data_IF_816370385527
#
_entry.id   IF_816370385527
#
_cell.length_a   1.000
_cell.length_b   1.000
_cell.length_c   1.000
_cell.angle_alpha   90.00
_cell.angle_beta   90.00
_cell.angle_gamma   90.00
#
_symmetry.space_group_name_H-M   'P 1'
#
loop_
_entity.id
_entity.type
_entity.pdbx_description
1 polymer ?
#
# COMPACT_ATOMS: atom_id res chain seq x y z
N UNK A 1 -5.89 9.61 14.12
CA UNK A 1 -6.04 9.60 15.84
C UNK A 1 -7.46 8.33 15.94
N UNK A 2 -8.32 8.05 14.67
CA UNK A 2 -9.49 7.93 15.30
C UNK A 2 -9.79 6.50 16.07
N UNK A 3 -8.74 5.72 15.52
CA UNK A 3 -8.52 4.38 16.00
C UNK A 3 -7.98 4.54 17.79
N UNK A 4 -7.39 5.22 18.04
CA UNK A 4 -7.11 5.27 19.50
C UNK A 4 -8.10 5.77 20.44
N UNK A 5 -9.28 6.83 19.70
CA UNK A 5 -10.44 7.15 20.10
C UNK A 5 -11.79 5.67 20.66
N UNK A 6 -11.66 5.35 19.19
CA UNK A 6 -12.13 3.48 19.34
C UNK A 6 -11.51 3.00 20.52
N UNK A 7 -11.16 3.12 21.13
CA UNK A 7 -10.08 2.33 22.60
C UNK A 7 -8.78 1.87 22.02
N UNK A 8 -8.20 1.50 20.53
CA UNK A 8 -7.54 1.23 20.54
C UNK A 8 -5.61 2.04 21.03
N UNK A 9 -5.63 1.96 22.27
CA UNK A 9 -4.49 2.94 23.02
C UNK A 9 -3.28 2.10 22.10
N UNK A 10 -2.07 3.74 21.87
CA UNK A 10 -0.44 2.93 21.12
C UNK A 10 -1.06 3.11 19.58
N UNK A 11 -2.14 3.45 18.58
CA UNK A 11 -2.55 3.39 17.51
C UNK A 11 -2.90 5.29 17.90
N UNK A 12 -2.31 6.27 18.27
CA UNK A 12 -2.51 7.29 17.89
C UNK A 12 -1.32 7.93 16.55
N UNK A 13 -1.24 9.09 16.05
CA UNK A 13 -0.25 9.56 15.30
C UNK A 13 0.87 9.81 16.49
N UNK A 14 1.26 10.11 17.19
CA UNK A 14 2.59 9.89 17.76
C UNK A 14 3.18 8.71 18.09
N UNK A 15 2.34 7.78 18.38
CA UNK A 15 2.50 6.47 18.39
C UNK A 15 2.78 6.07 17.52
N UNK A 16 2.34 6.09 16.11
CA UNK A 16 2.78 5.57 14.66
C UNK A 16 3.60 6.11 14.19
N UNK A 17 3.85 7.40 14.27
CA UNK A 17 5.16 8.58 13.71
C UNK A 17 6.74 7.71 13.58
N UNK A 18 6.75 7.12 15.05
CA UNK A 18 8.07 6.37 15.18
C UNK A 18 8.51 5.52 14.75
N UNK A 19 7.22 4.91 13.85
CA UNK A 19 7.28 3.31 13.33
C UNK A 19 8.18 3.65 11.97
N UNK A 20 6.80 5.10 11.40
CA UNK A 20 7.07 5.64 10.14
C UNK A 20 8.79 5.60 10.17
N UNK A 21 9.21 6.50 10.66
CA UNK A 21 10.06 7.18 10.48
C UNK A 21 11.07 6.12 11.14
N UNK A 22 11.37 5.18 11.54
CA UNK A 22 12.43 4.30 12.03
C UNK A 22 12.46 2.99 10.52
N UNK A 23 11.52 3.10 9.73
CA UNK A 23 11.54 1.94 8.61
C UNK A 23 11.58 2.67 7.07
N UNK A 24 11.88 4.16 7.16
CA UNK A 24 11.49 5.11 5.88
C UNK A 24 13.22 5.71 5.71
N UNK A 25 13.35 5.65 4.59
CA UNK A 25 14.87 6.22 4.16
C UNK A 25 14.16 7.21 2.77
N UNK A 26 13.88 8.26 3.58
CA UNK A 26 13.57 9.42 2.50
C UNK A 26 14.44 10.34 1.75
N UNK A 27 14.18 10.95 0.32
CA UNK A 27 15.35 11.00 -0.21
C UNK A 27 15.72 12.59 0.12
N UNK A 28 14.83 13.10 0.87
CA UNK A 28 14.83 14.51 1.32
C UNK A 28 15.71 14.72 2.85
N UNK A 29 16.08 13.14 3.14
CA UNK A 29 16.62 13.36 4.65
C UNK A 29 15.54 13.02 6.14
N UNK A 30 16.13 13.24 7.16
CA UNK A 30 15.30 12.84 8.51
C UNK A 30 14.42 14.33 8.80
N UNK A 31 13.73 14.69 9.16
CA UNK A 31 12.91 15.85 9.87
C UNK A 31 12.27 15.57 10.62
N UNK A 32 11.08 16.24 10.87
CA UNK A 32 9.91 15.89 11.93
C UNK A 32 8.95 14.71 11.70
N UNK A 33 8.94 14.58 10.82
CA UNK A 33 7.46 13.74 9.97
C UNK A 33 8.24 12.41 9.13
N UNK A 34 9.75 12.57 8.40
CA UNK A 34 10.44 11.79 7.95
C UNK A 34 11.50 10.77 8.50
N UNK A 35 11.85 9.78 8.25
CA UNK A 35 12.85 8.61 8.67
C UNK A 35 14.51 9.28 7.34
N UNK A 36 15.54 8.96 7.73
CA UNK A 36 16.52 9.14 6.89
C UNK A 36 17.47 7.82 7.36
N UNK A 37 17.19 6.91 7.68
CA UNK A 37 17.90 5.43 8.37
C UNK A 37 17.61 4.26 8.17
N UNK A 38 15.90 4.27 7.66
CA UNK A 38 15.55 3.18 7.79
C UNK A 38 15.51 2.37 6.46
N UNK A 39 15.21 1.14 6.11
CA UNK A 39 15.36 0.75 5.16
C UNK A 39 14.21 0.61 3.91
N UNK A 40 12.88 1.14 4.42
CA UNK A 40 12.25 1.53 3.27
C UNK A 40 12.51 2.73 2.40
N UNK A 41 12.89 2.75 1.10
CA UNK A 41 13.39 3.91 0.52
C UNK A 41 12.19 4.68 -0.28
N UNK A 42 12.26 6.26 -0.22
CA UNK A 42 11.43 7.04 -0.38
C UNK A 42 11.40 7.76 -1.82
N UNK A 43 11.89 8.26 -2.62
CA UNK A 43 12.13 8.76 -3.80
C UNK A 43 11.32 9.57 -4.38
N UNK A 44 11.74 11.03 -5.24
CA UNK A 44 11.00 11.19 -6.16
C UNK A 44 10.33 11.13 -7.22
N UNK A 45 9.71 10.72 -7.83
CA UNK A 45 9.70 10.37 -9.70
C UNK A 45 10.58 10.45 -10.34
N UNK A 46 10.70 9.66 -10.95
CA UNK A 46 12.34 10.47 -12.21
C UNK A 46 11.79 9.98 -13.43
N UNK A 47 10.45 10.85 -13.78
CA UNK A 47 9.52 11.07 -14.82
C UNK A 47 8.57 12.13 -14.21
N UNK A 48 8.49 13.52 -15.15
CA UNK A 48 7.11 13.98 -15.00
C UNK A 48 6.68 14.37 -16.49
N UNK A 49 5.06 14.61 -16.65
CA UNK A 49 4.54 15.03 -17.89
C UNK A 49 3.69 16.17 -18.28
N UNK A 50 3.84 16.58 -18.93
CA UNK A 50 3.46 18.26 -19.29
C UNK A 50 2.24 18.71 -18.99
N UNK A 51 0.96 17.06 -19.25
CA UNK A 51 -0.18 17.32 -18.73
C UNK A 51 -0.32 17.16 -17.24
N UNK A 52 0.54 16.33 -16.41
CA UNK A 52 0.04 16.59 -14.73
C UNK A 52 0.47 17.87 -14.62
N UNK A 53 1.58 18.47 -15.34
CA UNK A 53 2.20 19.84 -14.49
C UNK A 53 0.59 20.91 -14.92
N UNK A 54 0.19 20.65 -15.85
CA UNK A 54 -1.23 21.78 -16.31
C UNK A 54 -1.85 21.22 -15.56
N UNK A 55 -2.62 19.87 -14.78
CA UNK A 55 -3.55 19.30 -13.75
C UNK A 55 -2.97 20.17 -12.95
N UNK A 56 -1.88 20.04 -12.12
CA UNK A 56 -1.86 20.79 -11.16
C UNK A 56 -1.45 22.25 -10.94
N UNK A 57 -1.46 22.95 -11.72
CA UNK A 57 -2.08 24.13 -12.29
C UNK A 57 -3.41 24.76 -12.15
N UNK A 58 -4.10 23.52 -13.22
CA UNK A 58 -5.58 24.13 -12.90
C UNK A 58 -6.08 23.40 -11.97
N UNK A 59 -5.95 22.94 -11.12
CA UNK A 59 -6.22 22.56 -9.59
C UNK A 59 -5.94 23.52 -8.45
N UNK A 60 -4.63 24.28 -8.48
CA UNK A 60 -4.60 25.45 -8.06
C UNK A 60 -5.88 27.03 -8.45
N UNK A 61 -5.75 27.13 -9.32
CA UNK A 61 -6.96 27.76 -10.22
C UNK A 61 -8.30 27.72 -9.59
N UNK A 62 -8.69 26.60 -9.30
CA UNK A 62 -9.96 26.01 -8.55
C UNK A 62 -9.55 26.25 -7.07
N UNK A 63 -8.76 26.70 -6.99
CA UNK A 63 -8.40 26.17 -5.22
C UNK A 63 -7.53 25.58 -4.32
N UNK A 64 -7.11 24.33 -4.86
CA UNK A 64 -6.37 23.43 -4.38
C UNK A 64 -5.46 23.37 -4.47
N UNK A 65 -4.96 23.93 -3.11
CA UNK A 65 -3.46 24.40 -3.29
C UNK A 65 -2.36 23.32 -4.08
N UNK A 66 -1.15 23.61 -4.55
CA UNK A 66 0.10 22.64 -4.77
C UNK A 66 0.52 22.98 -3.28
N UNK A 67 1.44 21.36 -3.31
CA UNK A 67 1.92 20.95 -2.27
C UNK A 67 3.21 19.75 -2.92
N UNK A 68 3.73 19.82 -2.09
CA UNK A 68 5.20 19.05 -2.46
C UNK A 68 5.48 17.71 -1.81
N UNK A 69 4.53 17.42 -0.54
CA UNK A 69 4.46 16.03 0.17
C UNK A 69 3.15 16.21 1.09
N UNK A 70 2.77 15.22 1.14
CA UNK A 70 1.56 14.53 1.26
C UNK A 70 1.21 14.27 2.78
N UNK A 71 2.51 13.70 3.29
CA UNK A 71 2.77 13.42 4.76
C UNK A 71 3.26 14.26 5.37
N UNK A 72 2.79 15.61 5.99
CA UNK A 72 2.95 16.46 6.52
C UNK A 72 1.92 16.86 7.54
N UNK A 73 1.04 16.18 7.91
CA UNK A 73 -0.22 16.24 8.68
C UNK A 73 -1.63 16.31 7.93
N UNK A 74 -1.38 17.94 7.30
CA UNK A 74 -2.70 18.28 5.78
C UNK A 74 -2.17 17.81 4.87
N UNK A 75 -2.79 16.82 4.04
CA UNK A 75 -2.56 16.08 2.99
C UNK A 75 -3.98 17.32 1.50
N UNK A 76 -4.52 18.25 2.46
CA UNK A 76 -5.19 18.87 0.95
C UNK A 76 -4.38 19.80 0.21
N UNK A 77 -4.27 19.42 -1.25
CA UNK A 77 -3.40 20.16 -1.74
C UNK A 77 -3.65 18.45 -3.38
N UNK A 78 -3.03 19.22 -4.30
CA UNK A 78 -2.49 18.75 -5.35
C UNK A 78 -0.80 18.51 -6.09
N UNK A 79 -0.23 17.56 -5.71
CA UNK A 79 1.19 17.65 -5.73
C UNK A 79 1.26 16.11 -6.41
N UNK A 80 2.70 15.61 -6.48
CA UNK A 80 3.49 14.24 -7.45
C UNK A 80 3.83 13.35 -5.78
N UNK A 81 3.20 12.36 -6.17
CA UNK A 81 3.37 11.38 -5.15
C UNK A 81 4.91 10.95 -5.38
N UNK A 82 5.48 10.85 -3.84
CA UNK A 82 6.73 10.55 -3.64
C UNK A 82 6.21 8.42 -3.74
N UNK A 83 7.53 7.97 -4.38
CA UNK A 83 7.52 6.56 -4.79
C UNK A 83 8.21 5.81 -4.13
N UNK A 84 8.18 4.58 -3.78
CA UNK A 84 9.20 3.23 -3.05
C UNK A 84 9.78 2.70 -4.16
N UNK A 85 10.93 3.55 -4.29
CA UNK A 85 12.02 3.33 -5.57
C UNK A 85 13.42 3.25 -5.08
N UNK A 86 14.59 2.43 -5.73
CA UNK A 86 15.65 2.49 -5.94
C UNK A 86 16.32 3.07 -7.21
N UNK A 87 16.51 3.95 -7.70
CA UNK A 87 16.98 4.44 -8.95
C UNK A 87 16.62 3.79 -9.98
N UNK A 88 15.28 4.55 -9.85
CA UNK A 88 14.01 4.00 -10.94
C UNK A 88 13.66 2.46 -11.05
N UNK A 89 13.98 1.67 -10.25
CA UNK A 89 13.38 0.45 -9.95
C UNK A 89 12.75 -0.12 -8.65
N UNK A 90 11.43 -0.49 -8.79
CA UNK A 90 10.52 -0.52 -7.21
C UNK A 90 11.72 -1.63 -6.46
N UNK A 91 11.31 -0.50 -5.16
CA UNK A 91 11.74 -0.66 -4.02
C UNK A 91 10.93 -1.26 -3.38
N UNK A 92 10.80 -2.62 -2.65
CA UNK A 92 9.59 -3.71 -2.52
C UNK A 92 9.50 -3.93 -0.55
N UNK A 93 8.81 -4.03 -0.31
CA UNK A 93 9.02 -4.64 1.50
C UNK A 93 9.71 -6.30 1.64
N UNK A 94 9.74 -6.89 0.34
CA UNK A 94 10.91 -7.61 0.55
C UNK A 94 12.38 -7.85 -0.02
N UNK A 95 12.70 -6.20 -0.72
CA UNK A 95 13.90 -5.63 -0.99
C UNK A 95 14.49 -4.90 0.22
N UNK A 96 13.75 -4.09 1.10
CA UNK A 96 13.70 -3.56 2.16
C UNK A 96 14.13 -4.19 3.41
N UNK A 97 13.23 -5.43 3.28
CA UNK A 97 13.40 -5.69 4.83
C UNK A 97 13.19 -7.53 4.88
N UNK A 98 13.33 -8.07 3.67
CA UNK A 98 13.57 -9.68 3.59
C UNK A 98 14.98 -10.19 3.05
N UNK A 99 15.24 -9.37 1.90
CA UNK A 99 16.58 -9.83 1.05
C UNK A 99 17.96 -9.46 2.14
N UNK A 100 17.66 -8.38 3.05
CA UNK A 100 19.23 -8.45 3.58
C UNK A 100 18.99 -9.37 4.62
N UNK A 101 18.27 -9.91 5.12
CA UNK A 101 18.49 -11.18 6.58
C UNK A 101 18.04 -12.12 5.76
N UNK A 102 17.86 -12.98 4.54
CA UNK A 102 17.51 -13.95 4.52
C UNK A 102 18.19 -15.19 4.40
N UNK A 103 19.28 -15.19 4.57
CA UNK A 103 20.24 -15.99 5.31
C UNK A 103 20.59 -16.21 6.41
N UNK A 104 19.80 -15.26 7.56
CA UNK A 104 19.97 -15.49 8.84
C UNK A 104 19.43 -17.05 9.36
N UNK A 105 20.19 -17.82 9.80
CA UNK A 105 19.91 -19.12 10.60
C UNK A 105 18.32 -19.07 11.59
N UNK A 106 18.71 -17.72 12.00
CA UNK A 106 16.92 -17.69 12.53
C UNK A 106 15.75 -17.80 11.95
N UNK A 107 15.62 -17.70 10.57
CA UNK A 107 14.91 -16.68 9.77
C UNK A 107 14.87 -18.27 8.38
N UNK A 108 13.71 -18.84 8.89
CA UNK A 108 12.86 -19.50 7.49
C UNK A 108 11.71 -19.44 7.05
N UNK A 109 11.61 -19.59 5.58
CA UNK A 109 10.59 -18.75 4.53
C UNK A 109 10.46 -19.95 3.59
N UNK A 110 8.99 -20.39 4.18
CA UNK A 110 8.53 -21.23 3.05
C UNK A 110 7.20 -20.56 2.26
N UNK A 111 7.51 -20.91 1.00
CA UNK A 111 6.95 -20.67 0.31
C UNK A 111 5.98 -21.20 -0.54
N UNK A 112 4.87 -21.11 -0.97
CA UNK A 112 4.11 -22.36 -1.63
C UNK A 112 3.42 -22.50 -0.29
N UNK A 113 2.93 -21.99 0.60
CA UNK A 113 2.40 -22.76 2.11
C UNK A 113 1.35 -21.54 2.05
N UNK A 114 0.51 -22.42 2.30
CA UNK A 114 -1.76 -21.73 2.40
C UNK A 114 -1.93 -22.32 3.55
N UNK A 115 -1.77 -21.61 4.76
CA UNK A 115 -2.06 -21.80 6.46
C UNK A 115 -3.83 -21.74 5.86
N UNK A 116 -4.69 -22.64 6.49
CA UNK A 116 -5.49 -23.34 6.76
C UNK A 116 -5.97 -22.97 8.11
N UNK A 117 -5.65 -22.95 9.28
CA UNK A 117 -6.23 -22.37 10.32
C UNK A 117 -4.97 -22.05 11.57
N UNK A 118 -5.59 -22.11 12.41
CA UNK A 118 -4.35 -22.04 14.01
C UNK A 118 -5.02 -22.64 15.05
N UNK A 119 -4.27 -23.62 15.75
CA UNK A 119 -4.88 -24.25 16.68
C UNK A 119 -4.60 -23.76 17.95
N UNK A 120 -6.19 -23.87 18.73
CA UNK A 120 -5.40 -23.49 20.12
C UNK A 120 -5.79 -24.43 21.00
N UNK A 121 -4.68 -24.72 22.37
CA UNK A 121 -5.47 -25.06 23.64
C UNK A 121 -6.16 -24.13 24.24
N UNK A 122 -6.99 -23.93 24.76
CA UNK A 122 -7.72 -23.26 25.59
C UNK A 122 -7.94 -22.12 24.48
N UNK A 123 -7.17 -20.84 24.98
CA UNK A 123 -7.17 -19.53 24.35
C UNK A 123 -6.01 -19.47 23.52
N UNK A 124 -4.60 -20.24 23.95
CA UNK A 124 -3.48 -20.25 23.39
C UNK A 124 -3.31 -20.40 21.88
N UNK A 125 -2.51 -19.80 20.94
CA UNK A 125 -2.70 -20.26 20.11
C UNK A 125 -1.06 -21.33 20.09
N UNK A 126 -1.39 -22.55 19.62
CA UNK A 126 -0.27 -23.63 19.71
C UNK A 126 0.36 -23.90 18.53
N UNK A 127 -0.54 -24.44 17.71
CA UNK A 127 0.26 -24.96 16.24
C UNK A 127 -0.37 -23.71 15.00
N UNK A 128 0.01 -23.61 13.69
CA UNK A 128 -0.24 -23.70 12.79
C UNK A 128 -0.70 -24.72 11.64
N UNK A 129 -2.14 -25.01 11.37
CA UNK A 129 -1.80 -25.62 9.73
C UNK A 129 -1.73 -25.33 8.77
N UNK A 130 -1.48 -26.02 7.64
CA UNK A 130 -0.63 -25.39 6.14
C UNK A 130 -0.65 -26.43 5.60
N UNK A 131 -0.86 -25.95 4.15
CA UNK A 131 -0.47 -27.12 3.07
C UNK A 131 0.52 -26.40 2.18
N UNK A 132 1.81 -27.29 2.26
CA UNK A 132 3.14 -27.11 1.79
C UNK A 132 3.59 -27.99 0.34
N UNK A 133 3.06 -26.90 -0.64
CA UNK A 133 2.52 -27.76 -2.09
C UNK A 133 1.60 -28.65 -2.15
N UNK A 134 0.69 -28.70 -1.52
CA UNK A 134 -0.52 -29.09 -1.47
C UNK A 134 -0.02 -30.29 -0.49
N UNK A 135 0.75 -30.34 0.15
CA UNK A 135 0.62 -31.49 1.59
C UNK A 135 0.83 -31.32 2.32
N UNK A 136 0.28 -31.71 3.75
CA UNK A 136 -0.29 -31.27 4.87
C UNK A 136 0.38 -31.20 5.91
N UNK A 137 0.56 -30.01 6.57
CA UNK A 137 1.96 -29.50 7.57
C UNK A 137 1.78 -28.90 8.75
N UNK A 138 2.41 -29.20 9.96
CA UNK A 138 2.04 -28.10 10.85
C UNK A 138 3.62 -27.12 11.10
N UNK A 139 3.64 -26.77 12.29
CA UNK A 139 4.48 -25.56 12.75
C UNK A 139 3.61 -25.10 14.01
N UNK A 140 4.73 -25.63 15.03
CA UNK A 140 4.49 -25.37 16.23
C UNK A 140 5.09 -24.16 17.00
N UNK A 141 4.65 -23.23 17.67
CA UNK A 141 4.77 -21.95 18.02
C UNK A 141 5.00 -21.81 19.16
N UNK A 142 5.96 -21.32 19.06
CA UNK A 142 6.93 -20.99 20.88
C UNK A 142 6.83 -19.97 21.57
N UNK A 143 6.45 -18.32 20.67
CA UNK A 143 5.92 -17.25 21.04
C UNK A 143 5.04 -16.90 21.04
N UNK A 144 4.46 -16.13 19.63
CA UNK A 144 3.43 -15.86 19.04
C UNK A 144 3.02 -16.15 17.30
N UNK A 145 1.99 -16.03 16.80
CA UNK A 145 1.70 -16.09 15.68
C UNK A 145 1.84 -14.27 15.03
N UNK A 146 1.63 -13.86 13.84
CA UNK A 146 1.64 -12.58 13.66
C UNK A 146 0.93 -12.81 12.05
N UNK A 147 -0.06 -12.43 12.03
CA UNK A 147 -0.99 -12.41 10.99
C UNK A 147 -0.96 -11.60 9.98
N UNK A 148 -0.59 -11.54 9.01
CA UNK A 148 -0.36 -10.34 7.88
C UNK A 148 -0.53 -10.70 6.24
N UNK A 149 -1.73 -11.62 6.42
CA UNK A 149 -2.39 -12.30 5.38
C UNK A 149 -3.26 -11.00 4.65
N UNK A 150 -3.45 -10.20 5.24
CA UNK A 150 -4.22 -8.91 4.65
C UNK A 150 -5.48 -8.74 5.37
N UNK A 151 -6.66 -7.89 3.94
CA UNK A 151 -7.96 -7.85 4.81
C UNK A 151 -8.70 -8.72 4.79
N UNK A 152 -8.75 -9.80 4.05
CA UNK A 152 -9.44 -10.82 3.36
C UNK A 152 -8.68 -11.57 4.38
N UNK A 153 -7.75 -12.74 4.12
CA UNK A 153 -7.00 -13.92 4.15
C UNK A 153 -6.98 -13.84 5.83
N UNK A 154 -6.55 -12.62 6.66
CA UNK A 154 -6.44 -13.23 8.23
C UNK A 154 -7.59 -12.61 8.61
N UNK A 155 -8.82 -12.19 8.01
CA UNK A 155 -9.99 -12.32 8.97
C UNK A 155 -10.49 -14.09 8.39
N UNK A 156 -10.26 -14.58 7.35
CA UNK A 156 -10.61 -15.63 7.02
C UNK A 156 -9.76 -17.03 7.93
N UNK A 157 -8.42 -16.84 8.05
CA UNK A 157 -7.43 -17.76 9.01
C UNK A 157 -8.33 -17.55 10.58
N UNK A 158 -8.41 -16.56 10.65
CA UNK A 158 -9.04 -16.03 12.55
C UNK A 158 -10.52 -16.79 12.33
N UNK A 159 -11.31 -16.86 11.48
CA UNK A 159 -12.81 -17.33 11.12
C UNK A 159 -12.47 -19.10 11.12
N UNK A 160 -11.86 -19.60 10.35
CA UNK A 160 -11.27 -21.00 9.85
C UNK A 160 -10.81 -22.09 11.16
N UNK A 161 -10.59 -20.76 12.11
CA UNK A 161 -9.71 -21.09 13.27
C UNK A 161 -10.72 -20.96 14.91
N UNK A 162 -11.97 -21.13 14.83
CA UNK A 162 -12.71 -20.55 15.41
C UNK A 162 -12.94 -18.93 16.67
N UNK A 163 -12.37 -17.94 15.90
CA UNK A 163 -12.46 -16.52 16.34
C UNK A 163 -13.26 -15.99 15.30
N UNK A 164 -14.54 -15.55 15.88
CA UNK A 164 -15.60 -15.25 14.66
C UNK A 164 -16.74 -14.88 15.21
N UNK A 165 -17.87 -14.04 14.59
CA UNK A 165 -19.12 -14.37 14.76
C UNK A 165 -19.26 -15.75 15.11
N UNK A 166 -20.17 -15.78 16.38
CA UNK A 166 -20.28 -17.33 17.00
C UNK A 166 -21.37 -17.91 16.60
N UNK A 167 -22.39 -17.13 15.77
CA UNK A 167 -23.68 -17.11 14.96
C UNK A 167 -23.18 -18.20 13.44
N UNK A 168 -22.23 -17.40 12.89
CA UNK A 168 -21.38 -17.56 11.22
C UNK A 168 -20.51 -18.98 11.59
N UNK A 169 -19.73 -19.00 12.63
CA UNK A 169 -19.00 -20.08 13.03
C UNK A 169 -19.72 -21.47 13.21
N UNK A 170 -21.09 -21.31 13.85
CA UNK A 170 -21.84 -22.46 14.30
C UNK A 170 -22.80 -22.79 13.16
N UNK A 171 -22.96 -22.26 12.53
CA UNK A 171 -23.77 -22.49 11.06
C UNK A 171 -22.43 -23.04 9.79
N UNK A 172 -21.52 -22.86 9.89
CA UNK A 172 -19.92 -23.84 9.58
C UNK A 172 -19.73 -24.61 9.81
N UNK A 173 -19.97 -25.65 11.05
CA UNK A 173 -19.56 -26.29 11.70
C UNK A 173 -18.55 -26.06 12.90
N UNK A 174 -17.52 -24.97 13.08
CA UNK A 174 -16.24 -24.57 13.15
C UNK A 174 -16.77 -24.16 14.77
N UNK A 175 -15.98 -25.11 15.63
CA UNK A 175 -16.14 -24.70 17.07
C UNK A 175 -15.95 -23.43 17.84
N UNK A 176 -16.80 -22.82 18.08
CA UNK A 176 -15.91 -21.35 18.46
C UNK A 176 -14.80 -21.64 19.95
N UNK A 177 -13.87 -20.58 19.32
CA UNK A 177 -12.69 -20.80 20.80
C UNK A 177 -12.65 -19.25 21.27
N UNK A 178 -13.03 -18.50 20.33
CA UNK A 178 -13.71 -16.83 20.54
C UNK A 178 -14.47 -16.05 20.22
N UNK A 179 -15.54 -16.07 20.19
CA UNK A 179 -16.84 -15.33 19.71
C UNK A 179 -16.04 -13.68 19.66
N UNK A 180 -15.98 -13.28 18.84
CA UNK A 180 -15.31 -11.74 18.42
C UNK A 180 -16.23 -11.25 17.02
N UNK A 181 -17.50 -10.45 17.35
CA UNK A 181 -18.17 -10.49 16.53
C UNK A 181 -17.86 -9.37 15.29
N UNK A 182 -16.57 -8.83 15.44
CA UNK A 182 -15.63 -7.73 14.35
C UNK A 182 -15.32 -8.71 13.05
N UNK A 183 -15.07 -9.78 13.42
CA UNK A 183 -13.71 -10.52 12.77
C UNK A 183 -14.80 -10.90 11.25
N UNK A 184 -14.29 -10.01 10.51
CA UNK A 184 -14.55 -10.22 9.35
C UNK A 184 -15.62 -9.34 8.76
N UNK A 185 -15.75 -8.16 9.88
CA UNK A 185 -16.66 -7.17 9.30
C UNK A 185 -16.07 -6.16 8.93
N UNK A 186 -17.09 -5.22 8.50
CA UNK A 186 -16.63 -3.59 8.46
C UNK A 186 -16.11 -3.17 7.18
N UNK A 187 -15.71 -4.14 6.10
CA UNK A 187 -14.83 -4.22 5.39
C UNK A 187 -14.88 -2.88 4.20
N UNK A 188 -14.22 -1.91 4.42
CA UNK A 188 -13.88 -0.92 3.55
C UNK A 188 -12.81 -0.93 2.16
N UNK A 189 -13.88 -0.48 1.11
CA UNK A 189 -12.75 -0.11 -0.16
C UNK A 189 -13.18 1.31 -0.60
N UNK A 190 -12.23 2.05 -1.75
CA UNK A 190 -12.64 2.81 -1.99
C UNK A 190 -13.60 2.94 -3.30
N UNK A 191 -14.38 3.80 -3.07
CA UNK A 191 -15.69 4.35 -4.45
C UNK A 191 -14.67 4.99 -5.34
N UNK A 192 -14.37 4.39 -6.42
CA UNK A 192 -13.66 4.67 -7.63
C UNK A 192 -14.70 5.06 -8.78
N UNK A 193 -14.20 6.33 -9.36
CA UNK A 193 -14.88 6.75 -10.53
C UNK A 193 -13.99 7.09 -11.48
N UNK A 194 -13.80 6.92 -12.99
CA UNK A 194 -12.87 7.14 -13.53
C UNK A 194 -13.42 7.46 -15.05
N UNK A 195 -12.93 8.88 -15.15
CA UNK A 195 -13.04 9.77 -16.08
C UNK A 195 -11.63 9.76 -16.87
N UNK A 196 -12.19 9.73 -18.04
CA UNK A 196 -11.36 9.89 -19.57
C UNK A 196 -11.61 11.12 -20.40
N UNK A 197 -10.34 11.94 -20.27
CA UNK A 197 -10.49 12.86 -21.17
C UNK A 197 -9.52 12.98 -22.08
N UNK A 198 -9.73 13.23 -23.60
CA UNK A 198 -9.59 13.71 -24.59
C UNK A 198 -8.33 14.80 -24.52
N UNK A 199 -7.15 14.69 -24.24
CA UNK A 199 -6.49 15.90 -24.39
C UNK A 199 -5.95 16.03 -25.87
N UNK A 200 -5.23 17.46 -26.41
CA UNK A 200 -4.93 17.92 -27.47
C UNK A 200 -3.61 18.61 -27.09
N UNK A 201 -2.39 18.48 -28.09
CA UNK A 201 -1.03 19.36 -28.10
C UNK A 201 -0.48 19.02 -26.94
N UNK A 202 -0.54 17.68 -26.19
CA UNK A 202 -0.01 17.11 -25.53
C UNK A 202 0.50 15.69 -25.81
N UNK A 203 2.15 15.23 -24.93
CA UNK A 203 2.08 14.06 -25.04
C UNK A 203 1.58 12.77 -23.74
N UNK A 204 1.19 11.96 -24.26
CA UNK A 204 0.36 10.63 -23.26
C UNK A 204 1.21 9.47 -23.48
N UNK A 205 1.39 8.49 -22.53
CA UNK A 205 1.67 7.54 -22.43
C UNK A 205 1.28 6.45 -23.43
N UNK A 206 0.41 6.56 -23.79
CA UNK A 206 -0.28 5.37 -25.26
C UNK A 206 -0.26 6.20 -26.23
N UNK A 207 0.35 7.59 -26.77
CA UNK A 207 1.08 7.82 -28.10
C UNK A 207 2.69 7.00 -27.87
N UNK A 208 3.62 7.14 -26.73
CA UNK A 208 4.57 6.84 -26.83
C UNK A 208 4.27 4.81 -26.94
N UNK A 209 3.50 4.51 -26.06
CA UNK A 209 3.11 2.85 -26.66
C UNK A 209 2.65 2.47 -27.43
N UNK A 210 1.90 3.15 -28.23
CA UNK A 210 1.21 2.61 -29.65
C UNK A 210 2.40 3.20 -30.82
N UNK A 211 3.65 2.99 -30.96
CA UNK A 211 4.07 3.33 -31.51
C UNK A 211 5.61 2.47 -31.22
N UNK A 212 5.98 1.35 -32.33
CA UNK A 212 7.60 0.68 -32.06
C UNK A 212 8.46 1.61 -31.88
N UNK A 213 9.11 2.44 -32.60
CA UNK A 213 9.55 3.36 -32.11
C UNK A 213 9.69 4.13 -30.51
N UNK A 214 8.43 4.10 -30.61
CA UNK A 214 8.11 4.82 -29.00
C UNK A 214 8.28 3.78 -27.80
N UNK A 215 8.05 2.78 -28.04
CA UNK A 215 8.55 1.34 -27.40
C UNK A 215 9.99 0.95 -27.30
N UNK A 216 10.75 1.04 -28.12
CA UNK A 216 12.07 1.07 -28.61
C UNK A 216 12.70 1.97 -27.66
N UNK A 217 12.31 3.46 -28.04
CA UNK A 217 12.75 4.15 -27.22
C UNK A 217 12.75 4.34 -25.34
N UNK A 218 11.58 4.27 -25.16
CA UNK A 218 11.19 3.81 -23.71
C UNK A 218 11.81 2.55 -22.72
N UNK A 219 12.51 1.51 -23.83
CA UNK A 219 13.30 0.44 -23.35
C UNK A 219 14.38 1.36 -23.22
N UNK A 220 15.21 1.40 -24.10
CA UNK A 220 16.69 2.05 -24.10
C UNK A 220 16.34 3.18 -22.86
N UNK A 221 15.62 4.20 -22.82
CA UNK A 221 16.00 5.42 -21.51
C UNK A 221 15.64 4.95 -20.51
N UNK A 222 14.94 3.03 -20.11
CA UNK A 222 14.98 2.70 -18.84
C UNK A 222 16.21 2.00 -18.34
N UNK A 223 16.54 1.15 -19.51
CA UNK A 223 17.86 0.26 -19.47
C UNK A 223 19.39 0.83 -19.56
N UNK A 224 19.05 2.01 -19.69
CA UNK A 224 20.48 2.67 -19.68
C UNK A 224 20.56 3.64 -18.92
N UNK A 225 19.37 4.42 -18.64
CA UNK A 225 19.42 5.70 -17.88
C UNK A 225 18.49 5.17 -16.56
N UNK A 226 17.96 4.32 -16.26
CA UNK A 226 16.67 4.25 -15.17
C UNK A 226 15.86 5.40 -15.26
N UNK A 227 15.25 6.07 -16.49
CA UNK A 227 14.25 6.71 -16.55
C UNK A 227 13.15 6.48 -17.45
N UNK A 228 12.32 7.15 -17.23
CA UNK A 228 11.33 7.42 -18.31
C UNK A 228 9.73 6.46 -17.76
N UNK A 229 9.07 6.17 -18.68
CA UNK A 229 7.65 5.82 -18.09
C UNK A 229 8.19 4.16 -18.00
N UNK A 230 8.81 3.58 -18.02
CA UNK A 230 9.04 2.14 -17.16
C UNK A 230 9.33 2.43 -15.96
N UNK A 231 9.67 3.60 -15.29
CA UNK A 231 10.11 3.85 -14.13
C UNK A 231 8.67 4.44 -13.22
N UNK A 232 7.67 4.37 -14.24
CA UNK A 232 6.09 5.26 -14.05
C UNK A 232 5.69 4.39 -12.27
N UNK A 233 4.97 4.67 -11.68
CA UNK A 233 4.20 4.82 -10.45
C UNK A 233 2.55 4.64 -11.49
N UNK A 234 1.69 3.82 -11.18
CA UNK A 234 0.30 4.18 -11.52
C UNK A 234 -0.26 5.32 -11.49
N UNK A 235 -0.40 5.92 -10.46
CA UNK A 235 -1.02 7.51 -10.22
C UNK A 235 0.47 8.42 -9.95
N UNK A 236 0.91 8.77 -10.88
CA UNK A 236 2.31 9.53 -10.44
C UNK A 236 1.39 11.21 -10.12
N UNK A 237 0.65 11.60 -10.01
CA UNK A 237 0.17 13.26 -9.32
C UNK A 237 -0.99 12.53 -8.79
N UNK A 238 -1.29 13.51 -7.50
CA UNK A 238 -2.39 12.89 -6.54
C UNK A 238 -3.12 14.37 -6.65
N UNK A 239 -3.98 14.66 -5.77
CA UNK A 239 -4.39 15.66 -4.95
C UNK A 239 -5.76 15.26 -4.38
N UNK A 240 -6.22 15.87 -3.14
CA UNK A 240 -6.82 15.51 -2.08
C UNK A 240 -7.46 17.51 -1.89
N UNK A 241 -8.73 17.09 -1.52
CA UNK A 241 -9.86 18.29 -1.36
C UNK A 241 -10.83 18.19 -0.75
N UNK A 242 -11.70 18.76 -0.40
CA UNK A 242 -12.70 18.85 0.49
C UNK A 242 -13.79 18.94 -0.68
N UNK A 243 -14.81 17.95 -0.43
CA UNK A 243 -16.44 18.04 -1.17
C UNK A 243 -16.76 19.35 -1.14
N UNK A 244 -16.89 19.84 0.13
CA UNK A 244 -17.52 21.12 1.07
C UNK A 244 -16.82 21.66 1.99
N UNK A 245 -16.43 22.90 2.20
CA UNK A 245 -15.51 23.86 2.78
C UNK A 245 -15.63 23.56 4.54
N UNK A 246 -17.04 23.08 5.03
CA UNK A 246 -17.47 23.26 6.20
C UNK A 246 -16.36 21.56 6.93
N UNK A 247 -16.10 20.63 6.05
CA UNK A 247 -15.68 19.35 6.27
C UNK A 247 -14.16 19.49 6.89
N UNK A 248 -13.62 18.83 8.00
CA UNK A 248 -12.63 18.94 8.64
C UNK A 248 -11.31 18.60 7.70
N UNK A 249 -11.94 17.81 7.00
CA UNK A 249 -10.56 16.85 6.73
C UNK A 249 -10.75 16.41 4.88
N UNK A 250 -9.69 16.53 4.14
CA UNK A 250 -10.19 15.92 2.52
C UNK A 250 -11.01 14.80 2.18
N UNK A 251 -11.79 14.79 1.91
CA UNK A 251 -12.43 14.15 1.22
C UNK A 251 -12.35 13.30 -0.01
N UNK A 252 -12.04 14.10 -0.39
CA UNK A 252 -11.77 13.34 -1.86
C UNK A 252 -10.31 13.37 -2.86
N UNK A 253 -10.24 12.01 -3.37
CA UNK A 253 -8.88 12.04 -3.67
C UNK A 253 -8.79 11.52 -5.29
N UNK A 254 -7.83 12.19 -5.76
CA UNK A 254 -7.60 12.14 -7.23
C UNK A 254 -6.29 11.42 -7.65
N UNK A 255 -6.45 10.61 -8.24
CA UNK A 255 -5.25 9.67 -8.84
C UNK A 255 -5.47 10.23 -10.64
N UNK A 256 -4.21 10.78 -10.82
CA UNK A 256 -4.14 11.73 -12.28
C UNK A 256 -3.14 10.65 -12.54
N UNK A 257 -3.10 10.28 -14.11
CA UNK A 257 -2.43 9.24 -14.89
C UNK A 257 -2.24 9.97 -16.36
N UNK A 258 -1.50 10.11 -17.27
CA UNK A 258 -0.83 10.71 -18.29
C UNK A 258 -1.54 9.28 -19.11
N UNK A 259 -2.59 8.82 -19.26
CA UNK A 259 -2.65 7.63 -20.06
C UNK A 259 -4.70 7.23 -19.66
N UNK A 260 -4.93 6.18 -20.70
CA UNK A 260 -6.41 5.89 -20.25
C UNK A 260 -5.75 4.56 -20.70
N UNK A 261 -6.61 2.87 -20.24
CA UNK A 261 -6.32 2.08 -20.02
C UNK A 261 -7.19 1.06 -21.41
N UNK A 262 -8.01 2.53 -21.63
CA UNK A 262 -8.77 1.29 -22.84
C UNK A 262 -8.54 0.87 -24.34
N UNK A 263 -7.36 1.21 -24.66
CA UNK A 263 -6.50 1.24 -25.44
C UNK A 263 -4.58 0.70 -25.30
N UNK A 264 -4.39 0.01 -24.37
CA UNK A 264 -3.34 -0.19 -23.93
C UNK A 264 -2.85 -1.83 -24.41
#
# INVERSE_FOLDING_TARGET
DHWRQLGNSGWGWDDALKFFKKSELHFGGGDEVHGADGEWRVEEQRLSWEILDAFREAAAQTGIPKIDDFNRGDNEGCGYFSVNQNKGVRWSAADAFLHPVKTRSNLTILTQAHVEKIKFHEHQAKEINFLLKGQRSLAAVKKEIILASGAVGSPQILQTSGIGPGELLRDLDIKPVRELPGVGENLQDHLQMRLVFKVKNTRTLNLRANSLIGRIGMGMEYFIFKRGPMTMAPSQLGGFAKSDPSIESANLQYHIQPLSTEKL
#
